data_IF_423855095409
#
_entry.id   IF_423855095409
#
_cell.length_a   1.000
_cell.length_b   1.000
_cell.length_c   1.000
_cell.angle_alpha   90.00
_cell.angle_beta   90.00
_cell.angle_gamma   90.00
#
_symmetry.space_group_name_H-M   'P 1'
#
loop_
_entity.id
_entity.type
_entity.pdbx_description
1 polymer ?
#
# COMPACT_ATOMS: atom_id res chain seq x y z
N UNK A 1 -1.13 6.47 -16.85
CA UNK A 1 -1.32 5.01 -16.07
C UNK A 1 -2.43 4.43 -15.72
N UNK A 2 -2.74 4.27 -17.10
CA UNK A 2 -4.24 3.09 -17.40
C UNK A 2 -3.92 1.91 -17.14
N UNK A 3 -2.67 1.31 -16.75
CA UNK A 3 -2.11 -0.19 -16.75
C UNK A 3 -2.47 -0.42 -15.33
N UNK A 4 -1.81 0.40 -14.51
CA UNK A 4 -2.10 -0.16 -13.05
C UNK A 4 -3.71 0.34 -12.94
N UNK A 5 -4.62 0.69 -13.01
CA UNK A 5 -5.68 1.27 -12.74
C UNK A 5 -7.17 -0.28 -12.75
N UNK A 6 -7.67 -0.20 -12.25
CA UNK A 6 -8.98 -1.22 -11.85
C UNK A 6 -8.77 -2.35 -11.82
N UNK A 7 -7.11 -2.47 -11.17
CA UNK A 7 -7.18 -4.04 -10.72
C UNK A 7 -7.09 -4.38 -9.67
N UNK A 8 -7.42 -5.51 -8.98
CA UNK A 8 -7.68 -6.09 -8.08
C UNK A 8 -6.37 -6.33 -6.73
N UNK A 9 -6.06 -5.78 -5.87
CA UNK A 9 -4.97 -5.89 -4.76
C UNK A 9 -4.07 -6.78 -5.11
N UNK A 10 -4.64 -8.16 -5.29
CA UNK A 10 -3.75 -9.57 -5.85
C UNK A 10 -3.13 -9.06 -6.99
N UNK A 11 -3.73 -8.84 -8.21
CA UNK A 11 -3.34 -8.58 -9.75
C UNK A 11 -2.27 -7.10 -9.56
N UNK A 12 -2.52 -6.04 -9.07
CA UNK A 12 -1.41 -5.19 -8.78
C UNK A 12 -0.12 -5.81 -8.34
N UNK A 13 -0.44 -6.25 -7.72
CA UNK A 13 1.10 -6.89 -6.55
C UNK A 13 1.85 -8.22 -7.73
N UNK A 14 1.20 -8.51 -8.78
CA UNK A 14 1.51 -9.48 -9.73
C UNK A 14 2.22 -8.28 -10.74
N UNK A 15 1.98 -7.33 -11.33
CA UNK A 15 1.82 -6.48 -12.37
C UNK A 15 3.46 -5.47 -11.71
N UNK A 16 3.40 -5.55 -10.16
CA UNK A 16 4.62 -4.50 -9.55
C UNK A 16 5.46 -5.58 -9.88
N UNK A 17 5.70 -6.85 -10.17
CA UNK A 17 6.89 -7.67 -10.23
C UNK A 17 7.09 -7.81 -11.73
N UNK A 18 6.20 -7.86 -12.64
CA UNK A 18 6.31 -7.78 -14.41
C UNK A 18 7.22 -6.70 -14.44
N UNK A 19 6.99 -6.88 -15.90
CA UNK A 19 7.79 -6.07 -16.62
C UNK A 19 6.89 -4.72 -17.72
N UNK A 20 6.17 -3.40 -17.48
CA UNK A 20 5.55 -2.85 -18.30
C UNK A 20 6.06 -2.62 -19.77
N UNK A 21 5.32 -3.38 -20.76
CA UNK A 21 5.75 -3.18 -22.08
C UNK A 21 5.10 -1.93 -22.29
N UNK A 22 6.04 -0.49 -22.91
CA UNK A 22 5.39 0.33 -23.39
C UNK A 22 6.35 1.15 -24.74
N UNK A 23 5.05 0.80 -25.79
CA UNK A 23 5.51 1.14 -27.08
C UNK A 23 5.69 2.74 -27.17
N UNK A 24 6.32 3.18 -27.71
CA UNK A 24 6.64 4.94 -27.64
C UNK A 24 6.29 5.17 -28.80
N UNK A 25 5.78 6.69 -29.15
CA UNK A 25 5.44 6.89 -30.79
C UNK A 25 6.56 6.96 -31.76
N UNK A 26 8.09 7.00 -31.22
CA UNK A 26 9.11 6.82 -32.02
C UNK A 26 9.22 5.52 -32.74
N UNK A 27 8.31 4.49 -32.26
CA UNK A 27 8.56 2.72 -32.46
C UNK A 27 9.32 2.21 -31.84
N UNK A 28 10.26 3.20 -30.83
CA UNK A 28 11.32 2.20 -29.80
C UNK A 28 9.97 1.52 -28.96
N UNK A 29 10.32 0.27 -27.87
CA UNK A 29 9.92 0.13 -27.04
C UNK A 29 10.72 -0.04 -25.64
N UNK A 30 10.01 0.38 -24.81
CA UNK A 30 10.91 1.01 -23.40
C UNK A 30 9.94 -0.34 -22.43
N UNK A 31 10.95 -1.41 -21.31
CA UNK A 31 10.45 -2.17 -20.49
C UNK A 31 10.59 -1.20 -19.22
N UNK A 32 9.41 -0.94 -18.17
CA UNK A 32 8.91 -0.21 -17.21
C UNK A 32 8.92 -1.37 -15.80
N UNK A 33 10.12 -1.26 -15.37
CA UNK A 33 10.01 -2.17 -13.74
C UNK A 33 9.36 -1.42 -12.92
N UNK A 34 8.37 -1.42 -12.22
CA UNK A 34 7.56 -0.72 -10.93
C UNK A 34 8.23 -1.22 -9.39
N UNK A 35 9.11 -2.49 -9.59
CA UNK A 35 9.55 -2.62 -8.34
C UNK A 35 10.59 -3.60 -9.03
N UNK A 36 11.86 -3.79 -8.92
CA UNK A 36 13.11 -4.19 -8.67
C UNK A 36 13.10 -5.73 -7.33
N UNK A 37 12.43 -6.84 -7.94
CA UNK A 37 12.27 -7.99 -7.02
C UNK A 37 14.10 -8.37 -6.45
N UNK A 38 14.67 -8.33 -7.60
CA UNK A 38 15.80 -9.51 -7.89
C UNK A 38 16.89 -8.38 -6.77
N UNK A 39 17.15 -7.16 -7.53
CA UNK A 39 18.47 -6.31 -6.73
C UNK A 39 17.20 -5.04 -6.04
N UNK A 40 16.91 -5.34 -4.87
CA UNK A 40 16.03 -4.80 -3.98
C UNK A 40 16.49 -3.22 -4.02
N UNK A 41 17.94 -3.05 -3.63
CA UNK A 41 18.66 -2.28 -3.28
C UNK A 41 18.44 -0.84 -4.47
N UNK A 42 18.30 -1.37 -5.54
CA UNK A 42 17.90 -0.74 -7.01
C UNK A 42 16.84 0.60 -6.70
N UNK A 43 15.52 0.12 -6.39
CA UNK A 43 14.50 0.70 -5.70
C UNK A 43 14.51 2.01 -5.03
N UNK A 44 14.17 2.77 -5.23
CA UNK A 44 13.99 4.36 -4.49
C UNK A 44 13.11 3.89 -2.87
N UNK A 45 13.41 3.98 -1.87
CA UNK A 45 12.42 3.90 -0.69
C UNK A 45 12.41 5.70 -0.01
N UNK A 46 11.11 5.41 -0.06
CA UNK A 46 10.82 6.95 0.72
C UNK A 46 9.79 6.83 2.02
N UNK A 47 10.08 7.49 2.75
CA UNK A 47 8.57 7.64 3.68
C UNK A 47 7.87 8.87 3.88
N UNK A 48 6.72 9.02 3.84
CA UNK A 48 5.88 10.51 4.22
C UNK A 48 4.82 9.50 5.35
N UNK A 49 4.61 11.38 5.71
CA UNK A 49 4.11 10.95 7.52
C UNK A 49 2.92 12.11 7.27
N UNK A 50 2.00 11.53 7.94
CA UNK A 50 0.45 12.78 8.46
C UNK A 50 -0.24 12.75 6.61
N UNK A 51 -0.07 12.20 5.83
CA UNK A 51 -0.81 12.18 4.43
C UNK A 51 -2.08 12.61 5.13
N UNK A 52 -2.90 13.77 4.54
CA UNK A 52 -3.84 13.76 4.34
C UNK A 52 -4.65 13.43 3.10
N UNK A 53 -5.90 12.30 3.12
CA UNK A 53 -6.44 12.27 2.26
C UNK A 53 -7.96 12.82 1.72
N UNK A 54 -8.55 13.66 1.08
CA UNK A 54 -9.86 14.23 0.72
C UNK A 54 -11.18 12.99 0.40
N UNK A 55 -11.40 12.11 0.89
CA UNK A 55 -12.39 11.05 -0.07
C UNK A 55 -13.91 11.58 0.44
N UNK A 56 -14.24 10.41 0.65
CA UNK A 56 -15.85 10.60 1.65
C UNK A 56 -15.70 10.95 3.62
N UNK A 57 -14.94 10.72 3.60
CA UNK A 57 -14.01 11.55 4.93
C UNK A 57 -12.77 11.54 4.94
N UNK A 58 -12.41 13.19 5.60
CA UNK A 58 -11.30 13.23 5.33
C UNK A 58 -10.57 12.22 6.63
N UNK A 59 -8.97 11.52 6.02
CA UNK A 59 -8.68 10.90 6.65
C UNK A 59 -6.96 10.82 6.58
N UNK A 60 -6.40 11.11 7.79
CA UNK A 60 -4.75 11.29 8.06
C UNK A 60 -4.16 9.94 8.47
N UNK A 61 -3.39 9.80 7.63
CA UNK A 61 -2.59 8.50 7.55
C UNK A 61 -1.15 8.82 8.36
N UNK A 62 -0.75 8.17 9.41
CA UNK A 62 0.04 7.97 10.30
C UNK A 62 1.57 8.32 9.17
N UNK A 63 2.04 7.17 8.68
CA UNK A 63 2.84 6.87 8.08
C UNK A 63 2.66 5.90 6.62
N UNK A 64 3.03 5.81 5.80
CA UNK A 64 3.21 5.61 4.32
C UNK A 64 4.81 5.25 4.33
N UNK A 65 4.97 3.99 3.34
CA UNK A 65 5.93 4.17 3.07
C UNK A 65 6.00 3.53 1.02
N UNK A 66 6.51 4.56 0.29
CA UNK A 66 6.68 4.51 -0.86
C UNK A 66 8.13 3.75 -1.63
N UNK A 67 7.54 3.11 -2.62
CA UNK A 67 8.60 2.33 -3.48
C UNK A 67 8.38 2.80 -4.87
N UNK A 68 9.52 3.26 -5.25
CA UNK A 68 9.71 3.92 -6.90
C UNK A 68 8.14 5.04 -6.71
N UNK A 69 8.06 5.95 -5.62
CA UNK A 69 6.70 6.35 -5.52
C UNK A 69 5.68 6.53 -5.41
N UNK A 70 5.52 4.65 -5.33
CA UNK A 70 4.20 4.03 -5.20
C UNK A 70 3.84 3.79 -3.82
N UNK A 71 2.44 4.08 -3.20
CA UNK A 71 2.42 3.45 -1.77
C UNK A 71 2.00 2.45 -1.44
N UNK A 72 3.27 1.37 -0.89
CA UNK A 72 2.54 0.31 -0.75
C UNK A 72 2.97 -0.22 0.55
N UNK A 73 3.21 0.88 1.42
CA UNK A 73 2.71 -0.08 2.97
C UNK A 73 2.27 0.94 3.76
N UNK A 74 1.20 0.90 4.40
CA UNK A 74 0.58 1.82 5.36
C UNK A 74 1.03 1.07 6.86
N UNK A 75 1.31 2.34 7.85
CA UNK A 75 1.84 1.91 8.68
C UNK A 75 0.57 2.88 9.75
N UNK A 76 0.15 2.71 10.77
CA UNK A 76 -0.63 3.14 11.97
C UNK A 76 0.00 2.78 12.69
N UNK A 77 -0.37 4.12 13.91
CA UNK A 77 0.34 4.24 15.16
C UNK A 77 -0.39 4.53 15.83
N UNK A 78 -0.20 3.56 17.20
CA UNK A 78 -1.33 3.61 18.51
C UNK A 78 -0.26 3.87 19.97
N UNK A 79 -1.18 4.84 20.63
CA UNK A 79 -1.03 5.00 21.92
C UNK A 79 -0.62 3.58 22.37
N UNK A 80 0.10 3.54 23.94
CA UNK A 80 0.49 2.06 23.90
C UNK A 80 -0.72 1.90 24.93
N UNK A 81 -0.92 0.60 25.27
CA UNK A 81 -1.89 0.04 26.01
C UNK A 81 -3.28 -0.01 25.20
N UNK A 82 -3.60 0.83 23.70
CA UNK A 82 -4.83 0.77 22.64
C UNK A 82 -4.75 -0.49 22.33
N UNK A 83 -5.98 -1.43 21.94
CA UNK A 83 -6.15 -2.38 21.28
C UNK A 83 -6.15 -2.21 19.64
N UNK A 84 -5.48 -3.39 19.45
CA UNK A 84 -4.79 -3.57 17.93
C UNK A 84 -6.81 -3.66 16.93
N UNK A 85 -7.27 -4.39 17.55
CA UNK A 85 -8.60 -4.70 17.12
C UNK A 85 -9.07 -3.18 16.57
N UNK A 86 -9.16 -1.71 17.41
CA UNK A 86 -9.66 -0.38 16.90
C UNK A 86 -8.53 -0.11 15.87
N UNK A 87 -7.16 -0.23 15.32
CA UNK A 87 -6.31 -0.10 14.95
C UNK A 87 -7.01 -0.97 13.33
N UNK A 88 -7.50 -2.00 13.18
CA UNK A 88 -7.39 -2.83 12.26
C UNK A 88 -8.66 -2.40 11.63
N UNK A 89 -9.70 -2.35 12.78
CA UNK A 89 -11.05 -1.36 12.42
C UNK A 89 -11.41 0.13 11.43
N UNK A 90 -10.20 0.45 11.97
CA UNK A 90 -9.87 1.67 11.38
C UNK A 90 -9.37 2.09 9.98
N UNK A 91 -8.46 0.98 9.61
CA UNK A 91 -7.92 0.55 8.22
C UNK A 91 -8.84 -0.27 7.46
N UNK A 92 -9.79 -1.50 7.85
CA UNK A 92 -11.09 -1.68 7.61
C UNK A 92 -11.64 -0.59 6.40
N UNK A 93 -11.95 0.52 7.52
CA UNK A 93 -12.60 1.56 6.92
C UNK A 93 -12.35 2.10 5.95
N UNK A 94 -10.90 2.49 5.90
CA UNK A 94 -9.96 3.58 4.76
C UNK A 94 -9.89 2.21 3.81
N UNK A 95 -9.54 0.71 3.51
CA UNK A 95 -9.77 0.27 2.56
C UNK A 95 -11.37 0.02 1.63
N UNK A 96 -12.58 0.34 2.54
CA UNK A 96 -13.48 0.59 1.72
C UNK A 96 -13.95 1.34 1.43
N UNK A 97 -13.28 2.78 2.09
CA UNK A 97 -14.07 4.43 1.57
C UNK A 97 -13.04 5.24 0.94
N UNK A 98 -12.07 4.70 1.10
CA UNK A 98 -10.37 5.93 1.31
C UNK A 98 -9.55 5.98 0.52
N UNK A 99 -8.88 4.48 0.09
CA UNK A 99 -8.15 3.94 -0.90
C UNK A 99 -8.34 4.12 -1.71
N UNK A 100 -8.63 5.03 -2.61
CA UNK A 100 -8.23 5.66 -4.03
C UNK A 100 -7.00 6.16 -4.88
N UNK A 101 -7.43 5.74 -6.43
CA UNK A 101 -6.20 6.25 -7.04
C UNK A 101 -4.71 5.43 -6.58
N UNK A 102 -3.91 6.36 -6.28
CA UNK A 102 -2.30 5.45 -5.68
C UNK A 102 -2.77 4.80 -4.47
N UNK A 103 -3.36 5.53 -3.12
CA UNK A 103 -3.26 4.35 -2.30
C UNK A 103 -4.34 3.01 -2.55
N UNK A 104 -4.50 2.62 -3.82
CA UNK A 104 -4.77 1.25 -3.76
C UNK A 104 -4.04 0.34 -3.66
N UNK A 105 -2.72 0.63 -3.98
CA UNK A 105 -1.69 0.49 -4.26
C UNK A 105 -0.85 -0.48 -3.15
N UNK A 106 -1.33 -0.29 -1.69
CA UNK A 106 -1.25 -0.70 -0.67
C UNK A 106 -1.17 -1.88 -0.42
N UNK A 107 -0.26 -2.70 -0.19
CA UNK A 107 0.33 -4.42 -0.44
C UNK A 107 -0.08 -5.14 1.34
N UNK A 108 0.67 -3.83 2.12
CA UNK A 108 0.65 -4.76 3.03
C UNK A 108 0.71 -3.27 4.41
N UNK A 109 -0.31 -3.73 5.30
CA UNK A 109 -0.17 -2.73 6.41
C UNK A 109 0.44 -3.25 7.74
N UNK A 110 0.96 -2.44 8.45
CA UNK A 110 1.52 -2.62 9.99
C UNK A 110 0.69 -1.87 10.51
N UNK A 111 0.57 -1.93 12.36
CA UNK A 111 -0.07 -1.67 12.86
C UNK A 111 0.98 -1.82 14.37
N UNK A 112 1.21 -0.28 14.70
CA UNK A 112 2.59 -0.51 16.19
C UNK A 112 1.99 0.34 17.69
N UNK A 113 2.08 -0.41 18.43
CA UNK A 113 1.78 0.92 19.77
C UNK A 113 3.17 1.44 20.24
N UNK A 114 3.97 0.67 19.42
CA UNK A 114 5.41 0.72 20.29
C UNK A 114 5.81 -0.40 21.04
N UNK A 115 4.96 -0.99 21.66
CA UNK A 115 5.75 -2.61 22.10
C UNK A 115 5.17 -3.10 21.61
N UNK A 116 4.06 -3.82 21.46
CA UNK A 116 3.27 -4.95 19.46
C UNK A 116 3.57 -4.29 18.60
N UNK A 117 3.81 -4.92 17.22
CA UNK A 117 4.05 -4.95 16.11
C UNK A 117 2.97 -5.45 15.47
N UNK A 118 2.38 -5.49 14.79
CA UNK A 118 0.88 -6.84 13.88
C UNK A 118 1.31 -5.99 12.44
N UNK A 119 1.55 -7.18 11.48
CA UNK A 119 1.11 -6.39 10.17
C UNK A 119 0.43 -8.10 9.54
N UNK A 120 -0.06 -7.22 8.41
CA UNK A 120 -1.01 -8.02 7.54
C UNK A 120 -1.27 -7.80 5.75
N UNK A 121 -1.10 -8.66 4.84
CA UNK A 121 -1.34 -8.43 3.59
C UNK A 121 -2.73 -7.63 3.19
N UNK A 122 -2.88 -6.55 2.37
CA UNK A 122 -4.56 -6.12 1.76
C UNK A 122 -4.95 -6.97 1.24
N UNK A 123 -6.44 -7.27 1.03
CA UNK A 123 -6.92 -7.41 0.05
C UNK A 123 -7.83 -7.13 -0.88
N UNK A 124 -8.42 -7.69 -1.72
CA UNK A 124 -10.05 -7.06 -2.21
C UNK A 124 -11.22 -7.45 -1.64
N UNK A 125 -10.78 -8.52 -0.79
CA UNK A 125 -12.01 -9.12 0.61
C UNK A 125 -11.52 -8.69 1.60
N UNK A 126 -12.80 -9.33 2.58
CA UNK A 126 -12.66 -8.89 3.68
C UNK A 126 -11.58 -9.68 4.51
N UNK A 127 -10.67 -9.17 5.55
CA UNK A 127 -9.95 -9.77 6.25
C UNK A 127 -9.91 -9.49 7.39
N UNK A 128 -9.62 -10.90 8.23
CA UNK A 128 -9.92 -11.13 9.45
C UNK A 128 -9.02 -10.61 10.01
N UNK A 129 -9.29 -9.86 11.43
CA UNK A 129 -8.01 -9.79 12.48
C UNK A 129 -7.30 -11.14 12.78
N UNK A 130 -7.78 -12.19 12.42
CA UNK A 130 -6.71 -13.41 13.05
C UNK A 130 -5.72 -14.08 12.65
N UNK A 131 -6.06 -13.34 10.88
CA UNK A 131 -4.74 -13.16 10.04
C UNK A 131 -3.97 -12.00 10.08
N UNK A 132 -3.74 -11.89 11.23
CA UNK A 132 -2.42 -10.55 11.60
C UNK A 132 -1.79 -11.50 12.25
N UNK A 133 -0.10 -11.05 12.03
CA UNK A 133 1.28 -12.03 12.07
C UNK A 133 2.17 -10.77 13.17
N UNK A 134 2.51 -11.15 14.03
CA UNK A 134 3.87 -10.51 14.88
C UNK A 134 5.16 -10.26 14.26
#
# INVERSE_FOLDING_TARGET
LIYLEGKSVFKSSKLFRDKFVLEREDGTTAYIEFFDSKNWHNNLFQVTNQVTMESKYVNRYDVTILINGLPMIQIELKRRGKDFKEAFNQIERYRRHSFKGLYRYIQIFIVTNGVDTKYYANSDKDIKFDFTFF
#
